data_IF_586339298241
#
_entry.id   IF_586339298241
#
_cell.length_a   1.000
_cell.length_b   1.000
_cell.length_c   1.000
_cell.angle_alpha   90.00
_cell.angle_beta   90.00
_cell.angle_gamma   90.00
#
_symmetry.space_group_name_H-M   'P 1'
#
loop_
_entity.id
_entity.type
_entity.pdbx_description
1 polymer ?
#
# COMPACT_ATOMS: atom_id res chain seq x y z
N UNK A 1 -13.39 4.33 -6.81
CA UNK A 1 -13.36 5.34 -6.12
C UNK A 1 -14.21 5.04 -4.50
N UNK A 2 -13.91 5.80 -3.46
CA UNK A 2 -14.37 5.00 -2.11
C UNK A 2 -15.44 5.14 -2.15
N UNK A 3 -16.01 4.44 -2.26
CA UNK A 3 -17.26 3.98 -1.43
C UNK A 3 -17.67 3.80 0.15
N UNK A 4 -18.57 4.40 0.63
CA UNK A 4 -18.86 4.10 2.41
C UNK A 4 -19.73 2.45 2.41
N UNK A 5 -18.59 1.14 1.71
CA UNK A 5 -18.73 0.17 2.11
C UNK A 5 -18.64 -0.43 3.75
N UNK A 6 -19.58 -1.84 3.78
CA UNK A 6 -19.19 -2.13 5.21
C UNK A 6 -18.41 -2.16 5.87
N UNK A 7 -16.68 -2.22 5.40
CA UNK A 7 -15.55 -1.90 5.77
C UNK A 7 -15.18 -0.78 6.39
N UNK A 8 -15.56 0.47 5.99
CA UNK A 8 -15.33 1.97 5.75
C UNK A 8 -16.66 2.51 6.92
N UNK A 9 -18.03 2.06 6.87
CA UNK A 9 -18.69 2.56 7.68
C UNK A 9 -19.44 2.57 8.99
N UNK A 10 -19.14 1.13 9.32
CA UNK A 10 -19.26 0.57 10.95
C UNK A 10 -17.98 0.95 11.59
N UNK A 11 -16.76 1.15 10.79
CA UNK A 11 -15.70 1.18 11.62
C UNK A 11 -15.23 2.79 12.18
N UNK A 12 -15.73 3.87 11.02
CA UNK A 12 -15.44 5.05 10.89
C UNK A 12 -17.02 5.76 11.77
N UNK A 13 -18.11 4.97 11.31
CA UNK A 13 -19.06 5.56 12.19
C UNK A 13 -18.95 5.24 13.74
N UNK A 14 -18.75 4.20 14.19
CA UNK A 14 -18.62 4.00 15.64
C UNK A 14 -17.56 5.46 16.26
N UNK A 15 -16.67 5.70 15.91
CA UNK A 15 -15.93 6.76 16.29
C UNK A 15 -16.37 8.41 15.88
N UNK A 16 -17.58 8.45 15.56
CA UNK A 16 -18.34 9.56 14.75
C UNK A 16 -17.87 10.52 14.06
N UNK A 17 -16.61 10.17 13.46
CA UNK A 17 -16.38 10.61 11.90
C UNK A 17 -17.10 10.98 10.48
N UNK A 18 -16.88 12.11 9.82
CA UNK A 18 -18.04 12.10 8.75
C UNK A 18 -17.62 11.64 7.44
N UNK A 19 -18.42 10.12 7.46
CA UNK A 19 -17.97 9.35 6.29
C UNK A 19 -17.92 10.12 4.85
N UNK A 20 -18.80 10.70 4.77
CA UNK A 20 -19.15 11.24 3.24
C UNK A 20 -17.61 12.30 3.09
N UNK A 21 -17.88 13.08 4.20
CA UNK A 21 -16.48 14.28 4.34
C UNK A 21 -15.11 13.71 3.69
N UNK A 22 -15.13 12.16 4.76
CA UNK A 22 -13.61 11.16 4.25
C UNK A 22 -14.03 10.77 2.74
N UNK A 23 -14.85 10.49 2.67
CA UNK A 23 -15.07 9.92 1.14
C UNK A 23 -14.47 11.02 0.05
N UNK A 24 -15.02 11.82 0.11
CA UNK A 24 -14.96 12.81 -0.99
C UNK A 24 -13.44 14.00 -0.43
N UNK A 25 -12.92 13.69 0.53
CA UNK A 25 -11.52 14.14 0.63
C UNK A 25 -10.55 13.40 0.45
N UNK A 26 -10.90 11.76 0.70
CA UNK A 26 -9.72 10.37 -0.03
C UNK A 26 -9.81 10.95 -1.55
N UNK A 27 -11.17 11.03 -2.57
CA UNK A 27 -11.15 10.98 -3.83
C UNK A 27 -10.15 11.71 -4.12
N UNK A 28 -10.62 12.84 -3.58
CA UNK A 28 -9.88 14.47 -4.17
C UNK A 28 -8.44 13.69 -4.32
N UNK A 29 -8.05 13.46 -2.61
CA UNK A 29 -6.23 13.03 -2.91
C UNK A 29 -5.98 11.74 -3.55
N UNK A 30 -6.57 11.09 -3.81
CA UNK A 30 -6.41 9.67 -4.43
C UNK A 30 -6.58 9.93 -6.33
N UNK A 31 -7.04 11.52 -6.61
CA UNK A 31 -7.32 10.90 -7.95
C UNK A 31 -6.08 11.00 -9.01
N UNK A 32 -5.18 11.79 -7.99
CA UNK A 32 -3.88 11.67 -8.91
C UNK A 32 -3.28 9.84 -8.95
N UNK A 33 -3.61 9.24 -8.18
CA UNK A 33 -2.86 7.84 -8.10
C UNK A 33 -3.53 6.56 -8.58
N UNK A 34 -3.05 6.09 -9.19
CA UNK A 34 -3.69 5.03 -10.27
C UNK A 34 -4.59 4.55 -9.63
N UNK A 35 -5.73 4.64 -10.17
CA UNK A 35 -7.03 3.73 -9.74
C UNK A 35 -7.33 2.21 -9.95
N UNK A 36 -7.02 1.61 -8.72
CA UNK A 36 -7.14 0.10 -8.37
C UNK A 36 -6.27 0.03 -7.63
N UNK A 37 -5.17 0.73 -7.42
CA UNK A 37 -4.21 -0.10 -6.28
C UNK A 37 -4.67 0.97 -5.16
N UNK A 38 -5.06 -0.11 -3.35
CA UNK A 38 -5.54 -0.11 -2.37
C UNK A 38 -4.46 0.87 -2.09
N UNK A 39 -4.76 2.10 -1.56
CA UNK A 39 -3.96 3.11 -0.61
C UNK A 39 -4.41 3.32 0.91
N UNK A 40 -3.64 3.03 1.47
CA UNK A 40 -3.78 2.69 3.19
C UNK A 40 -3.74 4.22 3.16
N UNK A 41 -4.93 4.74 4.50
CA UNK A 41 -4.85 5.38 5.26
C UNK A 41 -5.15 5.87 6.85
N UNK A 42 -4.25 6.69 7.51
CA UNK A 42 -4.20 6.81 8.69
C UNK A 42 -5.03 8.10 9.25
N UNK A 43 -6.22 7.29 9.84
CA UNK A 43 -7.20 8.66 10.62
C UNK A 43 -7.29 8.91 11.74
N UNK A 44 -6.95 9.90 12.20
CA UNK A 44 -6.49 10.47 13.53
C UNK A 44 -8.04 11.26 13.40
N UNK A 45 -8.66 10.50 15.07
CA UNK A 45 -9.71 11.39 15.30
C UNK A 45 -9.70 11.80 16.70
N UNK A 46 -9.95 13.46 16.61
CA UNK A 46 -9.38 14.35 18.00
C UNK A 46 -11.05 13.78 18.98
N UNK A 47 -11.05 14.67 20.08
CA UNK A 47 -11.88 14.71 21.20
C UNK A 47 -13.60 15.77 20.88
N UNK A 48 -12.65 16.35 20.08
CA UNK A 48 -13.81 17.56 19.34
C UNK A 48 -14.39 17.11 18.43
N UNK A 49 -14.41 15.73 17.67
CA UNK A 49 -14.88 15.09 16.67
C UNK A 49 -14.35 15.43 15.42
N UNK A 50 -13.51 16.44 15.51
CA UNK A 50 -12.51 16.76 13.96
C UNK A 50 -11.74 15.40 14.04
N UNK A 51 -11.13 15.01 12.38
CA UNK A 51 -10.34 14.39 12.19
C UNK A 51 -9.27 14.77 11.07
N UNK A 52 -8.22 14.34 11.19
CA UNK A 52 -7.22 14.27 10.28
C UNK A 52 -6.95 13.07 9.67
N UNK A 53 -6.50 12.89 8.22
CA UNK A 53 -6.09 12.02 7.33
C UNK A 53 -5.01 11.91 6.64
N UNK A 54 -3.90 10.97 7.26
CA UNK A 54 -2.87 11.10 6.05
C UNK A 54 -3.13 9.73 5.16
N UNK A 55 -3.11 9.78 3.76
CA UNK A 55 -2.69 8.98 2.94
C UNK A 55 -1.29 8.46 2.22
N UNK A 56 -1.31 7.19 2.88
CA UNK A 56 0.19 6.53 2.44
C UNK A 56 -0.03 5.88 1.11
N UNK A 57 1.39 5.52 0.56
CA UNK A 57 1.86 4.77 -1.01
C UNK A 57 1.21 3.42 -0.27
N UNK A 58 0.69 2.94 -1.75
CA UNK A 58 0.37 1.51 -2.04
C UNK A 58 1.33 0.70 -1.29
N UNK A 59 1.28 -0.32 -0.34
CA UNK A 59 1.55 -1.78 0.18
C UNK A 59 2.49 -2.37 -0.54
N UNK A 60 3.92 -2.33 -0.41
CA UNK A 60 5.04 -3.01 -1.33
C UNK A 60 4.40 -4.11 -1.76
N UNK A 61 3.55 -4.66 -0.83
CA UNK A 61 3.28 -6.29 -2.08
C UNK A 61 2.37 -6.17 -2.87
N UNK A 62 1.62 -4.86 -2.60
CA UNK A 62 0.60 -4.61 -3.70
C UNK A 62 1.39 -4.36 -4.92
N UNK A 63 2.31 -3.31 -5.12
CA UNK A 63 3.03 -2.87 -5.94
C UNK A 63 3.90 -4.23 -6.52
N UNK A 64 4.86 -4.38 -5.85
CA UNK A 64 5.63 -6.40 -6.10
C UNK A 64 4.46 -7.18 -6.83
N UNK A 65 3.04 -7.33 -5.76
CA UNK A 65 2.31 -8.08 -7.42
C UNK A 65 1.89 -7.91 -8.51
N UNK A 66 2.11 -6.62 -8.77
CA UNK A 66 1.86 -5.84 -9.72
C UNK A 66 2.66 -6.31 -10.36
N UNK A 67 4.40 -5.34 -10.25
CA UNK A 67 5.33 -5.79 -11.10
C UNK A 67 5.78 -7.11 -11.67
N UNK A 68 5.36 -8.01 -10.76
CA UNK A 68 5.27 -9.73 -10.98
C UNK A 68 4.51 -10.23 -11.69
N UNK A 69 3.49 -9.08 -11.94
CA UNK A 69 1.89 -9.66 -13.06
C UNK A 69 1.27 -11.15 -11.88
N UNK A 70 1.21 -10.89 -10.80
CA UNK A 70 1.08 -12.09 -9.71
C UNK A 70 -0.96 -11.42 -8.51
N UNK A 71 -1.64 -12.34 -9.02
CA UNK A 71 -3.08 -12.15 -7.77
C UNK A 71 -2.53 -12.16 -6.67
N UNK A 72 -2.13 -13.34 -6.26
CA UNK A 72 -1.84 -14.16 -4.93
C UNK A 72 -0.45 -14.26 -4.73
N UNK A 73 0.40 -14.14 -3.44
CA UNK A 73 1.60 -14.56 -2.76
C UNK A 73 1.48 -15.92 -3.03
N UNK A 74 2.61 -16.46 -2.47
CA UNK A 74 2.71 -17.91 -1.96
C UNK A 74 2.49 -18.43 -0.49
N UNK A 75 1.48 -19.93 -0.42
CA UNK A 75 1.12 -19.92 0.40
C UNK A 75 2.34 -20.82 1.30
N UNK A 76 3.42 -21.52 0.52
CA UNK A 76 4.33 -21.16 1.22
C UNK A 76 5.32 -20.75 0.51
N UNK A 77 6.13 -19.42 0.92
CA UNK A 77 7.09 -18.93 0.40
C UNK A 77 8.57 -19.19 0.07
N UNK A 78 8.87 -20.47 1.10
CA UNK A 78 9.92 -21.23 1.40
C UNK A 78 10.08 -22.15 0.29
N UNK A 79 9.06 -22.84 -0.12
CA UNK A 79 8.87 -23.82 -0.93
C UNK A 79 8.76 -23.70 -2.67
N UNK A 80 7.20 -22.87 -2.94
CA UNK A 80 6.89 -22.47 -4.19
C UNK A 80 6.75 -20.99 -4.07
N UNK A 81 7.60 -21.29 -5.43
CA UNK A 81 7.30 -19.54 -5.68
C UNK A 81 6.56 -19.23 -6.53
N UNK A 82 6.34 -18.30 -6.63
CA UNK A 82 5.31 -17.95 -7.42
C UNK A 82 5.49 -16.63 -8.60
N UNK A 83 6.27 -16.29 -8.06
CA UNK A 83 6.57 -15.66 -9.80
C UNK A 83 8.40 -15.08 -9.62
N UNK A 84 8.75 -14.13 -10.12
CA UNK A 84 9.69 -13.41 -10.60
C UNK A 84 10.11 -12.19 -10.85
N UNK A 85 10.77 -10.83 -10.28
CA UNK A 85 11.03 -9.49 -10.14
C UNK A 85 12.29 -9.12 -10.37
N UNK A 86 13.07 -8.03 -11.56
CA UNK A 86 14.22 -7.63 -11.50
C UNK A 86 14.20 -6.51 -10.56
N UNK A 87 15.56 -6.75 -10.41
CA UNK A 87 16.48 -5.56 -9.21
C UNK A 87 16.11 -4.09 -9.38
N UNK A 88 15.50 -4.11 -10.98
CA UNK A 88 15.32 -2.93 -11.35
C UNK A 88 13.81 -2.89 -11.05
N UNK A 89 12.97 -3.52 -11.00
CA UNK A 89 11.50 -3.04 -11.06
C UNK A 89 11.40 -3.06 -9.44
N UNK A 90 12.03 -3.56 -8.52
CA UNK A 90 12.45 -3.64 -7.36
C UNK A 90 13.01 -1.64 -6.23
N UNK A 91 13.94 -1.19 -7.47
CA UNK A 91 13.95 0.11 -7.26
C UNK A 91 13.38 0.86 -7.80
N UNK A 92 12.83 0.70 -8.73
CA UNK A 92 11.23 1.43 -9.30
C UNK A 92 9.93 1.75 -8.05
N UNK A 93 9.81 0.48 -7.55
CA UNK A 93 9.12 0.09 -6.46
C UNK A 93 9.15 1.04 -5.30
N UNK A 94 11.20 1.04 -4.74
CA UNK A 94 11.73 1.45 -3.52
C UNK A 94 11.40 3.18 -4.02
N UNK A 95 11.71 3.55 -5.24
CA UNK A 95 11.61 5.14 -5.66
C UNK A 95 10.14 5.54 -5.05
N UNK A 96 9.34 4.92 -6.22
CA UNK A 96 7.53 5.76 -5.91
C UNK A 96 7.06 5.33 -4.40
N UNK A 97 8.04 4.54 -3.69
CA UNK A 97 7.98 4.40 -2.16
C UNK A 97 8.50 4.82 -1.17
N UNK A 98 9.56 5.99 -1.63
CA UNK A 98 10.56 6.82 -0.71
C UNK A 98 10.02 7.21 0.15
N UNK A 99 8.65 8.18 -0.72
CA UNK A 99 8.65 9.02 0.77
C UNK A 99 8.13 8.48 1.81
N UNK A 100 7.08 6.98 1.74
CA UNK A 100 6.37 6.68 2.87
C UNK A 100 7.45 5.35 3.77
N UNK A 101 8.56 5.26 3.19
CA UNK A 101 9.60 4.47 3.46
C UNK A 101 10.75 5.00 4.92
N UNK A 102 10.78 4.12 5.70
CA UNK A 102 12.20 4.96 6.33
C UNK A 102 13.62 3.86 5.56
N UNK A 103 14.01 4.67 4.90
CA UNK A 103 15.69 4.06 4.40
C UNK A 103 16.39 4.98 4.38
N UNK A 104 17.68 4.93 4.75
CA UNK A 104 18.73 5.73 4.63
C UNK A 104 18.92 5.91 3.25
N UNK A 105 19.46 5.64 2.30
CA UNK A 105 19.29 5.73 0.99
C UNK A 105 18.19 4.39 0.24
N UNK A 106 18.12 4.64 -1.01
CA UNK A 106 17.26 3.94 -2.44
C UNK A 106 17.78 2.41 -2.10
N UNK A 107 19.09 2.34 -2.36
CA UNK A 107 19.39 1.08 -1.90
C UNK A 107 18.61 -0.17 -0.82
N UNK A 108 18.79 0.96 0.40
CA UNK A 108 18.45 -0.01 1.40
C UNK A 108 16.63 0.13 1.58
N UNK A 109 16.14 0.74 0.91
CA UNK A 109 14.73 0.98 0.50
C UNK A 109 14.26 -0.26 -0.59
N UNK A 110 15.54 -0.34 -1.17
CA UNK A 110 15.33 -1.77 -2.25
C UNK A 110 15.59 -2.79 -1.41
N UNK A 111 16.54 -3.04 -0.64
CA UNK A 111 16.68 -4.29 0.21
C UNK A 111 15.42 -4.77 0.96
N UNK A 112 14.97 -3.53 1.36
CA UNK A 112 13.66 -3.88 2.20
C UNK A 112 12.60 -4.28 1.33
N UNK A 113 12.18 -3.84 0.26
CA UNK A 113 11.20 -4.29 -0.47
C UNK A 113 11.78 -5.56 -1.18
N UNK A 114 13.09 -6.31 -1.32
CA UNK A 114 13.09 -7.26 -1.93
C UNK A 114 13.31 -8.14 -0.65
N UNK A 115 13.40 -7.92 0.34
CA UNK A 115 12.61 -8.75 1.36
C UNK A 115 11.50 -9.31 1.73
N UNK A 116 10.58 -8.22 1.01
CA UNK A 116 9.17 -8.29 1.19
C UNK A 116 8.94 -9.09 0.16
N UNK A 117 9.45 -8.95 -1.13
CA UNK A 117 9.23 -10.01 -1.90
C UNK A 117 9.69 -11.59 -1.85
N UNK A 118 10.83 -11.58 -0.92
CA UNK A 118 11.03 -13.00 -0.92
C UNK A 118 9.94 -13.91 0.00
N UNK A 119 9.31 -12.68 1.41
CA UNK A 119 8.29 -13.12 1.75
C UNK A 119 7.15 -13.40 1.31
N UNK A 120 7.08 -13.31 0.15
CA UNK A 120 5.58 -13.37 -0.55
C UNK A 120 5.72 -14.43 -1.68
N UNK A 121 7.46 -14.92 -1.63
CA UNK A 121 7.54 -16.30 -2.14
C UNK A 121 8.02 -15.55 -3.92
N UNK A 122 8.75 -14.21 -4.31
CA UNK A 122 9.11 -14.09 -5.46
C UNK A 122 10.32 -14.50 -5.35
N UNK A 123 10.50 -14.95 -6.85
CA UNK A 123 12.43 -14.79 -7.08
C UNK A 123 12.91 -13.61 -7.69
N UNK A 124 14.26 -13.21 -6.61
CA UNK A 124 14.70 -11.82 -7.40
C UNK A 124 15.82 -12.21 -8.37
N UNK A 125 15.71 -12.01 -9.58
CA UNK A 125 16.50 -12.11 -10.56
C UNK A 125 16.96 -10.83 -10.83
N UNK A 126 18.64 -10.74 -11.05
CA UNK A 126 19.38 -9.56 -11.75
C UNK A 126 19.00 -8.77 -12.74
#
# INVERSE_FOLDING_TARGET
>A
MANPSPPVGPALGQQGVNIMEFCKAFNAKTDSIEKGLPIPVVITVYADRSFTFVTKTPPAAVLLKKAAGIKSGSGKPNKDKVGKISRAQLQEIAQTKAADMTGADIEAMTRSIEGTARSMGLVVED
#
